data_IF_477768838296
#
_entry.id   IF_477768838296
#
_cell.length_a   1.000
_cell.length_b   1.000
_cell.length_c   1.000
_cell.angle_alpha   90.00
_cell.angle_beta   90.00
_cell.angle_gamma   90.00
#
_symmetry.space_group_name_H-M   'P 1'
#
loop_
_entity.id
_entity.type
_entity.pdbx_description
1 polymer ?
#
# COMPACT_ATOMS: atom_id res chain seq x y z
N UNK A 1 20.30 -8.01 32.69
CA UNK A 1 20.04 -7.71 31.76
C UNK A 1 20.57 -9.40 31.45
N UNK A 2 19.79 -9.98 30.30
CA UNK A 2 19.98 -11.06 29.69
C UNK A 2 20.07 -10.93 28.29
N UNK A 3 20.87 -10.65 28.41
CA UNK A 3 21.82 -10.78 26.53
C UNK A 3 21.29 -11.81 25.85
N UNK A 4 21.05 -11.14 24.46
CA UNK A 4 20.76 -12.51 24.04
C UNK A 4 21.88 -13.27 23.43
N UNK A 5 22.08 -14.21 23.37
CA UNK A 5 23.05 -15.62 23.01
C UNK A 5 22.63 -16.22 21.11
N UNK A 6 21.51 -14.86 20.66
CA UNK A 6 21.33 -15.67 19.50
C UNK A 6 22.08 -14.50 18.52
N UNK A 7 22.77 -15.65 17.33
CA UNK A 7 23.90 -14.83 16.72
C UNK A 7 23.18 -13.69 15.32
N UNK A 8 21.64 -14.35 15.38
CA UNK A 8 20.66 -13.31 14.35
C UNK A 8 20.49 -12.06 15.32
N UNK A 9 20.27 -12.10 16.01
CA UNK A 9 19.86 -11.28 17.07
C UNK A 9 21.00 -10.13 17.31
N UNK A 10 22.73 -10.11 17.00
CA UNK A 10 23.00 -9.54 17.27
C UNK A 10 23.72 -8.97 15.66
N UNK A 11 22.90 -9.89 14.66
CA UNK A 11 23.08 -9.25 13.22
C UNK A 11 22.33 -8.03 12.68
N UNK A 12 20.98 -8.66 13.27
CA UNK A 12 19.65 -7.76 13.54
C UNK A 12 19.89 -6.22 13.66
N UNK A 13 20.44 -6.20 15.34
CA UNK A 13 20.96 -5.29 15.77
C UNK A 13 21.91 -3.85 15.16
N UNK A 14 22.94 -4.85 14.95
CA UNK A 14 24.04 -4.16 13.95
C UNK A 14 23.26 -3.45 12.72
N UNK A 15 22.13 -4.23 11.89
CA UNK A 15 21.96 -3.85 11.01
C UNK A 15 20.56 -2.31 11.43
N UNK A 16 20.06 -2.60 12.49
CA UNK A 16 19.23 -1.62 13.03
C UNK A 16 19.82 -0.03 13.65
N UNK A 17 21.33 -0.08 14.10
CA UNK A 17 21.56 1.13 14.27
C UNK A 17 22.52 1.37 12.56
N UNK A 18 22.75 0.06 12.26
CA UNK A 18 23.20 0.90 10.58
C UNK A 18 22.17 1.59 9.86
N UNK A 19 21.04 1.68 9.95
CA UNK A 19 19.74 2.70 9.84
C UNK A 19 19.79 3.53 10.48
N UNK A 20 19.83 3.57 11.65
CA UNK A 20 19.48 4.75 12.52
C UNK A 20 20.91 5.50 12.18
N UNK A 21 22.37 5.18 11.51
CA UNK A 21 23.38 6.01 11.55
C UNK A 21 23.08 7.13 10.64
N UNK A 22 22.15 6.86 9.56
CA UNK A 22 21.52 8.04 8.99
C UNK A 22 21.03 9.39 9.64
N UNK A 23 20.50 9.25 10.91
CA UNK A 23 20.43 10.44 11.55
C UNK A 23 21.62 11.23 11.98
N UNK A 24 23.10 10.80 11.58
CA UNK A 24 23.81 11.56 11.89
C UNK A 24 24.91 11.77 10.73
N UNK A 25 24.38 11.33 9.74
CA UNK A 25 24.50 11.73 8.30
C UNK A 25 24.67 10.39 7.39
N UNK A 26 24.93 11.14 5.71
CA UNK A 26 25.18 10.14 4.83
C UNK A 26 26.38 9.26 5.17
N UNK A 27 26.45 7.99 5.92
CA UNK A 27 27.62 7.30 6.53
C UNK A 27 27.83 6.22 5.06
N UNK A 28 28.77 5.77 4.50
CA UNK A 28 28.61 4.56 3.89
C UNK A 28 28.58 3.16 4.46
N UNK A 29 28.60 3.06 5.85
CA UNK A 29 27.53 1.98 6.65
C UNK A 29 25.99 2.01 6.49
N UNK A 30 25.21 2.91 6.46
CA UNK A 30 24.29 3.14 6.51
C UNK A 30 23.99 2.43 5.01
N UNK A 31 24.38 3.08 3.67
CA UNK A 31 24.45 2.91 2.10
C UNK A 31 24.15 1.23 1.60
N UNK A 32 25.64 0.58 3.05
CA UNK A 32 25.39 -0.29 2.84
C UNK A 32 24.10 -1.15 3.50
N UNK A 33 23.91 -1.08 4.59
CA UNK A 33 22.56 -1.76 4.77
C UNK A 33 21.02 -1.79 4.20
N UNK A 34 21.31 0.00 3.42
CA UNK A 34 20.11 0.03 2.37
C UNK A 34 20.27 -0.80 1.47
N UNK A 35 21.46 -0.69 0.24
CA UNK A 35 21.63 -1.66 -0.41
C UNK A 35 21.07 -3.56 -0.13
N UNK A 36 21.14 -3.80 0.96
CA UNK A 36 21.61 -4.99 1.37
C UNK A 36 20.08 -4.98 1.91
N UNK A 37 19.46 -4.58 2.24
CA UNK A 37 17.77 -4.24 2.49
C UNK A 37 17.52 -4.50 1.09
N UNK A 38 17.32 -4.04 0.26
CA UNK A 38 16.82 -3.90 -0.77
C UNK A 38 17.27 -5.04 -1.82
N UNK A 39 18.26 -5.65 -1.74
CA UNK A 39 18.52 -6.51 -1.96
C UNK A 39 18.19 -7.97 -1.41
N UNK A 40 17.74 -7.93 -0.90
CA UNK A 40 16.91 -8.86 0.02
C UNK A 40 15.50 -9.15 -0.44
N UNK A 41 15.37 -7.71 -0.19
CA UNK A 41 14.00 -7.57 -0.62
C UNK A 41 13.58 -8.24 -2.10
N UNK A 42 14.35 -7.66 -2.99
CA UNK A 42 14.04 -7.94 -4.28
C UNK A 42 14.36 -9.71 -4.86
N UNK A 43 15.45 -10.07 -4.07
CA UNK A 43 15.62 -11.59 -4.24
C UNK A 43 14.78 -12.35 -3.27
N UNK A 44 14.26 -12.27 -2.14
CA UNK A 44 13.16 -12.93 -1.70
C UNK A 44 11.38 -12.93 -2.32
N UNK A 45 11.49 -11.38 -2.86
CA UNK A 45 10.28 -11.02 -4.23
C UNK A 45 10.39 -12.36 -5.36
N UNK A 46 11.51 -12.30 -5.85
CA UNK A 46 12.02 -13.54 -6.89
C UNK A 46 11.70 -14.80 -6.65
N UNK A 47 12.49 -15.05 -5.38
CA UNK A 47 11.68 -16.71 -4.66
C UNK A 47 10.24 -16.96 -4.81
N UNK A 48 9.93 -15.73 -4.25
CA UNK A 48 8.16 -15.75 -4.27
C UNK A 48 7.52 -16.06 -5.77
N UNK A 49 7.98 -14.64 -6.55
CA UNK A 49 7.04 -14.93 -8.07
C UNK A 49 7.85 -16.35 -8.63
N UNK A 50 8.98 -17.33 -8.69
CA UNK A 50 9.12 -18.29 -8.62
C UNK A 50 8.07 -19.66 -8.46
N UNK A 51 8.18 -19.42 -7.16
CA UNK A 51 7.38 -20.68 -6.73
C UNK A 51 6.22 -20.66 -6.41
N UNK A 52 5.65 -19.41 -6.07
CA UNK A 52 4.20 -18.75 -6.17
C UNK A 52 3.26 -18.77 -7.53
N UNK A 53 4.12 -18.23 -8.29
CA UNK A 53 3.70 -17.83 -10.11
C UNK A 53 4.12 -18.33 -10.75
N UNK A 54 5.18 -18.56 -11.27
CA UNK A 54 6.16 -18.67 -12.58
C UNK A 54 5.97 -20.28 -12.47
N UNK A 55 5.99 -20.92 -11.43
CA UNK A 55 6.32 -22.75 -11.60
C UNK A 55 5.21 -23.07 -12.04
N UNK A 56 3.89 -22.74 -10.65
CA UNK A 56 2.60 -23.26 -10.89
C UNK A 56 1.51 -22.87 -11.87
N UNK A 57 2.07 -22.06 -12.72
CA UNK A 57 0.97 -21.16 -13.40
C UNK A 57 1.54 -21.11 -14.88
N UNK A 58 2.98 -21.02 -15.05
CA UNK A 58 3.67 -20.87 -16.31
C UNK A 58 4.37 -22.15 -16.68
N UNK A 59 5.14 -22.60 -16.26
CA UNK A 59 5.75 -23.89 -16.64
C UNK A 59 4.81 -25.25 -15.98
N UNK A 60 4.34 -25.61 -14.78
CA UNK A 60 3.29 -26.80 -14.85
C UNK A 60 2.37 -26.92 -15.93
N UNK A 61 1.66 -26.31 -15.78
CA UNK A 61 0.21 -26.26 -17.37
C UNK A 61 1.01 -26.39 -18.74
N UNK A 62 2.21 -25.50 -18.92
CA UNK A 62 2.57 -25.43 -20.28
C UNK A 62 4.07 -27.12 -20.50
N UNK A 63 4.58 -27.49 -19.71
CA UNK A 63 5.41 -28.44 -19.74
C UNK A 63 4.90 -29.85 -19.26
N UNK A 64 4.08 -29.64 -18.19
CA UNK A 64 3.55 -30.93 -17.45
C UNK A 64 2.18 -31.40 -18.41
N UNK A 65 1.23 -30.65 -18.16
CA UNK A 65 0.02 -30.26 -19.08
C UNK A 65 -0.35 -30.33 -20.13
N UNK A 66 0.53 -29.81 -21.01
CA UNK A 66 0.59 -29.64 -22.57
C UNK A 66 0.09 -28.63 -22.99
N UNK A 67 -0.52 -27.79 -22.22
CA UNK A 67 -1.64 -26.71 -22.94
C UNK A 67 -1.12 -25.91 -23.63
N UNK A 68 -1.46 -25.73 -24.70
CA UNK A 68 -0.89 -24.99 -25.46
C UNK A 68 -1.32 -23.08 -25.31
N UNK A 69 -2.36 -22.87 -24.78
CA UNK A 69 -3.09 -21.92 -24.49
C UNK A 69 -1.45 -20.92 -23.73
N UNK A 70 -0.73 -21.53 -22.74
CA UNK A 70 0.24 -20.98 -21.83
C UNK A 70 1.31 -20.79 -22.90
N UNK A 71 1.39 -20.99 -24.13
CA UNK A 71 2.65 -20.65 -25.17
C UNK A 71 3.17 -19.28 -25.41
N UNK A 72 1.35 -18.49 -25.18
CA UNK A 72 1.65 -16.76 -25.36
C UNK A 72 2.37 -16.19 -23.89
N UNK A 73 1.59 -16.37 -22.86
CA UNK A 73 2.43 -16.04 -21.95
C UNK A 73 4.01 -16.03 -21.70
N UNK A 74 3.95 -17.51 -22.15
CA UNK A 74 5.86 -17.96 -22.40
C UNK A 74 6.36 -17.16 -23.23
N UNK A 75 6.10 -16.56 -24.22
CA UNK A 75 6.74 -15.48 -24.76
C UNK A 75 6.67 -14.22 -24.97
N UNK A 76 5.78 -13.60 -24.07
CA UNK A 76 5.36 -12.71 -23.52
C UNK A 76 6.56 -12.23 -22.22
N UNK A 77 7.24 -13.45 -21.72
CA UNK A 77 7.75 -13.52 -20.91
C UNK A 77 8.67 -13.99 -21.23
N UNK A 78 9.53 -14.51 -22.57
CA UNK A 78 10.69 -14.11 -23.03
C UNK A 78 11.13 -12.54 -23.73
N UNK A 79 9.73 -11.94 -24.15
CA UNK A 79 10.17 -10.96 -24.74
C UNK A 79 10.85 -9.99 -23.19
N UNK A 80 10.25 -10.17 -22.06
CA UNK A 80 10.81 -9.40 -20.72
C UNK A 80 12.70 -9.33 -20.77
N UNK A 81 12.84 -10.11 -21.17
CA UNK A 81 14.56 -10.71 -21.14
C UNK A 81 15.23 -9.95 -22.01
N UNK A 82 14.65 -9.35 -23.27
CA UNK A 82 15.14 -8.95 -24.40
C UNK A 82 15.11 -7.58 -24.52
N UNK A 83 14.85 -7.18 -23.07
CA UNK A 83 15.30 -5.45 -22.35
C UNK A 83 16.83 -5.96 -22.06
N UNK A 84 17.83 -6.91 -21.82
CA UNK A 84 19.04 -6.68 -21.85
C UNK A 84 20.02 -6.26 -23.18
N UNK A 85 19.30 -6.88 -24.29
CA UNK A 85 19.47 -6.61 -25.67
C UNK A 85 19.33 -5.14 -26.28
N UNK A 86 20.26 -4.61 -26.78
CA UNK A 86 20.05 -3.01 -27.04
C UNK A 86 18.82 -2.79 -28.09
N UNK A 87 19.60 -3.80 -28.94
CA UNK A 87 18.61 -4.12 -30.37
C UNK A 87 17.27 -4.64 -30.63
N UNK A 88 16.98 -5.52 -29.28
CA UNK A 88 15.95 -6.13 -29.29
C UNK A 88 15.03 -5.56 -28.27
N UNK A 89 15.33 -4.53 -27.42
CA UNK A 89 14.74 -3.60 -26.56
C UNK A 89 13.29 -3.62 -26.89
N UNK A 90 12.58 -3.23 -27.65
CA UNK A 90 11.42 -2.46 -28.40
C UNK A 90 10.48 -3.77 -27.89
N UNK A 91 10.95 -4.68 -27.91
CA UNK A 91 9.80 -5.58 -27.69
C UNK A 91 9.46 -5.73 -26.16
N UNK A 92 9.91 -5.37 -25.47
CA UNK A 92 9.16 -5.62 -24.12
C UNK A 92 7.95 -4.64 -23.66
N UNK A 93 8.18 -3.54 -25.44
CA UNK A 93 6.61 -2.62 -24.95
C UNK A 93 5.23 -3.37 -25.41
N UNK A 94 5.35 -4.51 -26.13
CA UNK A 94 4.48 -5.53 -26.04
C UNK A 94 3.95 -6.18 -24.69
N UNK A 95 4.47 -6.94 -24.45
CA UNK A 95 3.95 -7.49 -22.80
C UNK A 95 4.26 -6.19 -21.58
N UNK A 96 4.69 -5.09 -22.06
CA UNK A 96 4.22 -3.78 -20.77
C UNK A 96 2.53 -3.42 -21.41
N UNK A 97 2.53 -3.21 -22.80
CA UNK A 97 1.53 -3.12 -23.02
C UNK A 97 -0.04 -4.02 -22.69
N UNK A 98 0.34 -5.18 -22.50
CA UNK A 98 -0.64 -5.96 -22.17
C UNK A 98 -0.48 -5.88 -20.63
N UNK A 99 0.64 -5.87 -19.55
CA UNK A 99 0.00 -5.69 -18.37
C UNK A 99 -0.27 -4.75 -18.29
N UNK A 100 -0.25 -3.33 -18.62
CA UNK A 100 -0.97 -2.34 -18.37
C UNK A 100 -2.59 -2.48 -18.64
N UNK A 101 -2.67 -3.13 -19.99
CA UNK A 101 -3.90 -3.40 -20.49
C UNK A 101 -4.55 -4.14 -19.58
N UNK A 102 -4.12 -5.05 -18.86
CA UNK A 102 -4.73 -6.22 -17.89
C UNK A 102 -5.44 -5.33 -16.45
N UNK A 103 -3.96 -4.84 -16.42
CA UNK A 103 -4.03 -3.76 -15.08
C UNK A 103 -4.52 -2.71 -14.61
N UNK A 104 -5.28 -2.19 -16.14
CA UNK A 104 -6.38 -0.99 -15.69
C UNK A 104 -7.75 -1.86 -16.12
N UNK A 105 -7.91 -3.37 -16.88
CA UNK A 105 -8.84 -3.70 -17.37
C UNK A 105 -9.67 -4.25 -15.72
N UNK A 106 -8.39 -4.67 -15.05
CA UNK A 106 -9.00 -4.99 -13.56
C UNK A 106 -9.09 -4.09 -12.52
N UNK A 107 -8.39 -3.00 -12.72
CA UNK A 107 -8.23 -2.10 -11.40
C UNK A 107 -9.35 -0.79 -11.65
N UNK A 108 -9.98 -0.32 -12.74
CA UNK A 108 -10.61 0.65 -13.15
C UNK A 108 -12.21 -0.03 -12.22
N UNK A 109 -12.84 -1.21 -12.85
CA UNK A 109 -13.81 -1.50 -12.60
C UNK A 109 -13.62 -1.61 -11.08
N UNK A 110 -13.10 -2.25 -10.08
CA UNK A 110 -12.87 -2.39 -8.90
C UNK A 110 -12.69 -1.11 -8.47
N UNK A 111 -11.93 -0.35 -8.73
CA UNK A 111 -11.78 1.01 -8.06
C UNK A 111 -13.48 1.86 -8.22
N UNK A 112 -13.68 1.93 -9.12
CA UNK A 112 -15.20 2.23 -9.44
C UNK A 112 -16.40 1.80 -8.62
N UNK A 113 -16.40 0.18 -8.13
CA UNK A 113 -16.97 -0.31 -7.43
C UNK A 113 -16.82 -0.09 -5.62
N UNK A 114 -15.47 -0.06 -5.55
CA UNK A 114 -15.04 0.20 -3.97
C UNK A 114 -15.05 1.06 -3.90
N UNK A 115 -14.46 2.40 -4.47
CA UNK A 115 -14.49 3.82 -3.99
C UNK A 115 -15.00 5.03 -4.37
N UNK A 116 -16.17 4.20 -5.16
CA UNK A 116 -17.41 5.12 -5.77
C UNK A 116 -18.82 4.98 -5.67
N UNK A 117 -19.05 3.19 -5.72
CA UNK A 117 -20.21 2.26 -5.78
C UNK A 117 -20.70 2.21 -3.99
N UNK A 118 -19.36 1.48 -3.69
CA UNK A 118 -19.88 1.09 -2.10
C UNK A 118 -19.45 2.73 -1.14
N UNK A 119 -19.23 3.17 -1.26
CA UNK A 119 -19.09 5.22 -0.58
C UNK A 119 -20.23 5.34 -0.74
N UNK A 120 -20.33 5.53 -1.94
CA UNK A 120 -22.37 6.47 -2.11
C UNK A 120 -23.34 5.07 -1.09
N UNK A 121 -23.16 4.13 -1.53
CA UNK A 121 -23.80 2.95 -0.58
C UNK A 121 -23.79 2.81 0.61
N UNK A 122 -22.76 3.20 1.31
CA UNK A 122 -22.15 3.62 2.49
C UNK A 122 -22.69 4.65 3.40
N UNK A 123 -22.85 5.78 2.37
CA UNK A 123 -23.23 7.21 2.55
C UNK A 123 -25.02 7.23 2.74
N UNK A 124 -25.77 6.36 2.33
CA UNK A 124 -27.15 6.05 1.73
C UNK A 124 -28.08 5.48 3.09
N UNK A 125 -29.22 6.63 3.72
CA UNK A 125 -29.76 6.23 4.85
C UNK A 125 -30.75 5.28 4.61
N UNK A 126 -30.50 3.95 5.05
CA UNK A 126 -31.04 2.73 4.67
C UNK A 126 -32.41 2.49 5.84
N UNK A 127 -33.78 1.90 5.09
CA UNK A 127 -34.36 1.72 6.74
C UNK A 127 -34.75 1.14 7.85
N UNK A 128 -33.32 0.18 7.41
CA UNK A 128 -32.62 -0.94 8.72
C UNK A 128 -31.99 0.28 9.94
N UNK A 129 -31.46 1.12 9.87
CA UNK A 129 -30.83 2.07 10.39
C UNK A 129 -31.71 3.13 11.31
N UNK A 130 -32.89 3.15 11.04
CA UNK A 130 -34.24 3.79 11.56
C UNK A 130 -34.37 2.96 12.88
N UNK A 131 -34.36 1.54 13.11
CA UNK A 131 -34.58 1.14 13.98
C UNK A 131 -33.61 1.26 15.30
N UNK A 132 -32.36 1.65 15.09
CA UNK A 132 -31.66 2.10 16.04
C UNK A 132 -31.16 3.69 16.63
N UNK A 133 -31.59 4.45 16.92
CA UNK A 133 -31.20 5.25 17.75
C UNK A 133 -29.73 5.87 17.29
N UNK A 134 -29.04 5.26 18.23
CA UNK A 134 -27.17 5.23 17.67
C UNK A 134 -26.60 5.40 16.58
N UNK A 135 -27.21 4.60 15.99
CA UNK A 135 -26.74 4.10 14.00
C UNK A 135 -27.21 5.46 13.31
N UNK A 136 -28.52 5.99 13.69
CA UNK A 136 -29.19 6.57 12.86
C UNK A 136 -28.05 8.09 13.11
N UNK A 137 -27.95 8.73 14.21
CA UNK A 137 -27.50 9.84 14.94
C UNK A 137 -25.68 9.98 13.44
N UNK A 138 -25.38 8.58 13.90
CA UNK A 138 -23.89 8.73 13.22
C UNK A 138 -24.16 8.54 11.61
N UNK A 139 -25.04 7.68 11.24
CA UNK A 139 -25.19 7.91 9.56
C UNK A 139 -25.42 9.58 9.15
N UNK A 140 -26.40 9.86 10.08
CA UNK A 140 -27.04 11.53 9.41
C UNK A 140 -26.09 12.08 9.93
N UNK A 141 -25.06 12.19 10.60
CA UNK A 141 -23.96 13.52 10.66
C UNK A 141 -22.98 12.88 9.65
N UNK A 142 -22.77 11.26 8.68
CA UNK A 142 -22.04 11.46 7.76
C UNK A 142 -22.33 11.77 6.15
N UNK A 143 -24.11 11.04 6.56
CA UNK A 143 -24.15 11.81 5.50
C UNK A 143 -24.75 13.19 5.01
N UNK A 144 -24.70 14.49 5.84
CA UNK A 144 -24.67 15.30 6.04
C UNK A 144 -23.49 15.81 5.66
N UNK A 145 -22.28 15.26 6.50
CA UNK A 145 -20.60 15.63 6.15
C UNK A 145 -20.34 15.50 4.67
N UNK A 146 -20.72 14.26 4.42
CA UNK A 146 -20.17 14.00 3.01
C UNK A 146 -20.96 14.91 1.80
N UNK A 147 -22.40 15.39 1.82
CA UNK A 147 -23.06 16.32 1.25
C UNK A 147 -22.10 17.59 1.26
N UNK A 148 -21.95 18.15 2.42
CA UNK A 148 -21.38 19.23 2.80
C UNK A 148 -19.49 19.35 2.36
N UNK A 149 -18.54 18.26 2.53
CA UNK A 149 -17.66 18.43 1.83
C UNK A 149 -17.53 18.56 0.32
N UNK A 150 -18.81 17.89 -0.71
CA UNK A 150 -18.90 17.83 -2.14
C UNK A 150 -19.45 19.22 -2.08
N UNK A 151 -20.31 19.67 -1.38
CA UNK A 151 -20.64 21.13 -1.94
C UNK A 151 -19.37 22.06 -1.50
N UNK A 152 -18.34 22.00 -1.11
CA UNK A 152 -17.38 22.60 -0.32
C UNK A 152 -16.37 22.62 -1.66
N UNK A 153 -16.51 21.14 -2.69
CA UNK A 153 -15.54 21.13 -3.55
C UNK A 153 -16.19 21.88 -5.26
N UNK A 154 -17.64 21.59 -5.15
CA UNK A 154 -18.46 22.10 -5.68
C UNK A 154 -17.89 23.70 -6.87
N UNK A 155 -17.14 23.40 -6.89
CA UNK A 155 -16.16 25.04 -7.47
C UNK A 155 -17.17 26.29 -8.89
N UNK A 156 -18.40 25.44 -9.18
CA UNK A 156 -19.66 26.13 -9.96
C UNK A 156 -20.32 26.90 -9.41
N UNK A 157 -20.40 26.89 -8.27
CA UNK A 157 -21.55 28.40 -7.84
C UNK A 157 -20.55 29.00 -6.68
N UNK A 158 -20.93 30.16 -6.99
CA UNK A 158 -20.68 31.86 -5.92
C UNK A 158 -20.98 31.10 -4.80
N UNK A 159 -20.65 31.13 -3.25
CA UNK A 159 -20.62 30.53 -2.17
C UNK A 159 -21.71 31.76 -1.82
N UNK A 160 -22.40 31.99 -1.68
CA UNK A 160 -23.50 32.99 -1.40
C UNK A 160 -24.73 32.73 -1.02
N UNK A 161 -24.96 33.30 0.65
CA UNK A 161 -26.40 32.93 1.44
C UNK A 161 -25.96 31.37 2.44
N UNK A 162 -26.78 30.18 1.88
CA UNK A 162 -27.04 29.44 2.96
C UNK A 162 -25.72 27.92 2.13
N UNK A 163 -25.29 28.28 1.11
CA UNK A 163 -24.76 27.81 0.46
C UNK A 163 -23.26 28.13 0.75
N UNK A 164 -22.85 29.09 1.77
CA UNK A 164 -21.91 29.41 2.19
C UNK A 164 -21.72 28.65 3.57
N UNK A 165 -22.77 28.52 4.21
CA UNK A 165 -22.58 28.29 5.78
C UNK A 165 -22.79 26.69 5.52
N UNK A 166 -22.99 25.95 4.60
CA UNK A 166 -22.79 24.11 4.30
C UNK A 166 -21.50 24.23 3.38
N UNK A 167 -20.94 24.81 3.50
CA UNK A 167 -19.58 24.60 2.72
C UNK A 167 -18.41 24.92 3.97
N UNK A 168 -18.91 26.00 4.71
CA UNK A 168 -18.04 26.07 5.90
C UNK A 168 -17.87 24.59 6.94
N UNK A 169 -19.14 24.37 7.04
CA UNK A 169 -19.42 23.05 7.65
C UNK A 169 -18.85 21.72 6.94
N UNK A 170 -18.85 21.64 5.66
CA UNK A 170 -17.86 21.02 5.41
C UNK A 170 -16.27 21.02 5.08
N UNK A 171 -15.77 22.44 5.38
CA UNK A 171 -14.47 22.67 6.13
C UNK A 171 -14.06 21.92 6.70
N UNK A 172 -15.00 22.20 7.97
CA UNK A 172 -14.70 21.38 9.78
C UNK A 172 -14.71 19.53 8.95
N UNK A 173 -14.94 19.13 8.35
CA UNK A 173 -15.10 17.77 7.94
C UNK A 173 -13.91 17.41 7.55
N UNK A 174 -13.45 18.14 6.21
CA UNK A 174 -12.60 17.69 5.49
C UNK A 174 -11.18 17.81 6.55
N UNK A 175 -11.18 18.82 7.66
CA UNK A 175 -9.87 18.95 8.37
C UNK A 175 -10.11 17.76 9.69
N UNK A 176 -11.07 17.35 9.77
CA UNK A 176 -11.10 16.17 10.57
C UNK A 176 -10.78 14.99 9.86
N UNK A 177 -11.09 14.71 8.41
CA UNK A 177 -10.76 13.74 7.77
C UNK A 177 -8.81 13.93 7.43
N UNK A 178 -8.68 14.72 7.10
CA UNK A 178 -7.39 15.04 7.18
C UNK A 178 -6.29 14.81 7.87
N UNK A 179 -6.48 15.37 9.06
CA UNK A 179 -5.97 15.87 10.67
C UNK A 179 -6.00 13.71 10.65
N UNK A 180 -7.05 13.27 10.91
CA UNK A 180 -7.33 11.84 10.77
C UNK A 180 -5.77 11.21 10.31
N UNK A 181 -6.05 11.28 8.86
CA UNK A 181 -5.28 10.89 7.85
C UNK A 181 -3.55 11.21 8.56
N UNK A 182 -3.12 12.80 8.54
CA UNK A 182 -2.00 13.09 8.83
C UNK A 182 -1.43 12.13 10.79
N UNK A 183 -2.71 11.89 11.22
CA UNK A 183 -2.07 11.58 12.28
C UNK A 183 -2.20 9.69 12.63
N UNK A 184 -2.59 9.28 11.06
CA UNK A 184 -2.41 7.73 11.42
C UNK A 184 -0.79 7.68 10.61
N UNK A 185 -0.57 8.62 9.84
CA UNK A 185 0.99 8.49 9.45
C UNK A 185 2.23 8.84 10.46
N UNK A 186 1.82 9.92 10.87
CA UNK A 186 2.28 9.98 12.42
C UNK A 186 2.54 8.63 13.50
N UNK A 187 1.63 8.55 13.70
CA UNK A 187 1.47 6.71 14.69
C UNK A 187 2.04 5.91 13.94
N UNK A 188 1.85 5.62 12.53
CA UNK A 188 2.46 4.45 11.82
C UNK A 188 3.84 4.27 12.54
N UNK A 189 4.69 5.76 12.06
CA UNK A 189 6.00 5.99 12.37
C UNK A 189 6.75 5.89 13.62
N UNK A 190 5.68 6.18 14.15
CA UNK A 190 6.36 6.15 16.08
C UNK A 190 5.91 4.45 16.59
N UNK A 191 4.90 3.42 16.19
CA UNK A 191 4.79 2.42 16.22
C UNK A 191 5.81 1.86 15.78
N UNK A 192 6.42 2.17 14.42
CA UNK A 192 7.56 1.45 14.08
C UNK A 192 8.85 1.42 14.58
N UNK A 193 9.23 2.71 15.18
CA UNK A 193 9.89 2.77 15.90
C UNK A 193 10.04 2.45 17.73
N UNK A 194 9.52 2.25 18.23
CA UNK A 194 8.88 1.85 19.32
C UNK A 194 8.82 0.45 19.05
N UNK A 195 8.44 -0.25 17.96
CA UNK A 195 8.88 -1.39 17.38
C UNK A 195 10.42 -1.73 17.83
N UNK A 196 11.13 -1.08 16.97
CA UNK A 196 12.61 -1.26 16.74
C UNK A 196 12.90 -1.05 18.58
N UNK A 197 12.69 0.04 19.53
CA UNK A 197 13.09 -0.40 20.51
C UNK A 197 12.51 -1.19 21.44
N UNK A 198 11.51 -1.80 21.31
CA UNK A 198 11.24 -3.05 21.92
C UNK A 198 12.12 -4.21 21.55
N UNK A 199 12.19 -4.43 19.79
CA UNK A 199 13.36 -5.23 20.03
C UNK A 199 14.46 -5.09 20.68
N UNK A 200 15.27 -4.08 20.45
CA UNK A 200 16.75 -3.68 21.03
C UNK A 200 16.55 -3.93 22.59
N UNK A 201 15.76 -3.40 23.56
CA UNK A 201 15.34 -3.68 24.79
C UNK A 201 14.87 -5.08 25.06
N UNK A 202 14.19 -5.42 25.00
CA UNK A 202 13.69 -6.48 24.53
C UNK A 202 14.37 -7.89 24.65
N UNK A 203 14.26 -8.14 22.91
CA UNK A 203 14.99 -9.00 22.23
C UNK A 203 16.64 -9.61 22.61
N UNK A 204 17.22 -8.16 22.47
CA UNK A 204 18.53 -7.88 22.73
C UNK A 204 18.80 -8.05 23.77
N UNK A 205 18.60 -6.79 24.75
CA UNK A 205 19.37 -6.63 26.01
C UNK A 205 18.37 -7.58 27.46
N UNK A 206 17.44 -7.68 27.23
CA UNK A 206 16.31 -8.78 28.04
C UNK A 206 16.19 -7.59 29.27
N UNK A 207 16.16 -5.94 29.22
CA UNK A 207 15.83 -5.24 30.24
C UNK A 207 14.31 -5.00 30.35
N UNK A 208 13.43 -5.19 29.57
CA UNK A 208 12.01 -5.09 29.37
C UNK A 208 11.54 -6.30 29.23
N UNK A 209 10.69 -6.95 30.00
CA UNK A 209 9.59 -8.07 29.68
C UNK A 209 8.71 -8.52 28.63
#
# INVERSE_FOLDING_TARGET
MHISTNIWTWVAVLLTFGIFSFLWKDNPFYKFCEHLFVGISVGYTIALTWYNSVYPDLVTPLFREGKPLYIIPFVLGLCYFCRFIPKLSWLIRVPMGFVLGWASGVAIPAYFQTNIIKQIQGSLLTPAIFARWDIFLWALISFIGVVCSVLYFFFSREHKGTLRLASETGIVFLMIGFGASFGYTVMARMSLLIGRFQFLLRDWLGVIK
#
